data_IF_541392526023
#
_entry.id   IF_541392526023
#
_cell.length_a   1.000
_cell.length_b   1.000
_cell.length_c   1.000
_cell.angle_alpha   90.00
_cell.angle_beta   90.00
_cell.angle_gamma   90.00
#
_symmetry.space_group_name_H-M   'P 1'
#
loop_
_entity.id
_entity.type
_entity.pdbx_description
1 polymer ?
#
# COMPACT_ATOMS: atom_id res chain seq x y z
N UNK A 1 2.79 22.24 -25.99
CA UNK A 1 3.05 21.68 -27.30
C UNK A 1 3.73 20.85 -27.77
N UNK A 2 2.79 19.72 -27.81
CA UNK A 2 2.40 18.93 -28.05
C UNK A 2 1.14 18.26 -27.45
N UNK A 3 -0.03 17.91 -27.96
CA UNK A 3 -0.93 17.38 -27.65
C UNK A 3 -0.87 15.91 -28.45
N UNK A 4 -0.88 14.75 -27.93
CA UNK A 4 -1.49 13.35 -27.94
C UNK A 4 -1.43 12.30 -27.15
N UNK A 5 -2.87 12.14 -27.03
CA UNK A 5 -3.76 11.47 -27.01
C UNK A 5 -3.63 9.89 -27.62
N UNK A 6 -3.86 9.22 -26.56
CA UNK A 6 -3.91 7.67 -26.86
C UNK A 6 -4.66 7.46 -26.03
N UNK A 7 -6.56 7.74 -25.91
CA UNK A 7 -7.33 6.75 -24.87
C UNK A 7 -7.63 5.66 -26.17
N UNK A 8 -7.65 4.56 -26.13
CA UNK A 8 -8.54 3.48 -26.22
C UNK A 8 -7.88 2.20 -25.93
N UNK A 9 -7.80 1.23 -24.77
CA UNK A 9 -8.37 0.01 -24.87
C UNK A 9 -9.36 -0.22 -23.94
N UNK A 10 -10.65 -0.08 -24.34
CA UNK A 10 -11.86 -0.88 -24.04
C UNK A 10 -11.73 -2.07 -23.52
N UNK A 11 -11.42 -2.11 -22.39
CA UNK A 11 -11.53 -3.91 -21.66
C UNK A 11 -13.18 -3.89 -21.63
N UNK A 12 -14.08 -4.68 -22.66
CA UNK A 12 -15.59 -5.40 -22.37
C UNK A 12 -15.08 -6.80 -22.35
N UNK A 13 -15.59 -7.16 -20.96
CA UNK A 13 -16.41 -8.18 -20.81
C UNK A 13 -15.81 -9.29 -21.20
N UNK A 14 -15.23 -9.90 -20.98
CA UNK A 14 -15.59 -11.53 -20.95
C UNK A 14 -16.32 -12.05 -19.90
N UNK A 15 -17.62 -11.85 -19.72
CA UNK A 15 -17.81 -12.82 -18.83
C UNK A 15 -18.16 -14.39 -19.45
N UNK A 16 -17.38 -15.10 -19.11
CA UNK A 16 -18.36 -16.76 -19.67
C UNK A 16 -19.52 -16.57 -18.44
N UNK A 17 -20.55 -16.64 -19.51
CA UNK A 17 -21.81 -16.90 -19.10
C UNK A 17 -22.42 -18.14 -17.59
N UNK A 18 -21.50 -18.63 -17.29
CA UNK A 18 -21.10 -19.43 -16.14
C UNK A 18 -21.19 -18.73 -14.63
N UNK A 19 -20.71 -17.73 -14.13
CA UNK A 19 -20.19 -16.68 -13.48
C UNK A 19 -19.92 -17.89 -12.40
N UNK A 20 -19.26 -19.01 -12.14
CA UNK A 20 -18.83 -20.33 -11.85
C UNK A 20 -17.34 -20.02 -10.66
N UNK A 21 -17.79 -19.70 -9.46
CA UNK A 21 -16.53 -19.55 -8.74
C UNK A 21 -15.81 -20.86 -8.80
N UNK A 22 -14.23 -20.72 -9.26
CA UNK A 22 -13.90 -21.89 -8.82
C UNK A 22 -13.61 -22.33 -7.21
N UNK A 23 -13.33 -23.32 -6.45
CA UNK A 23 -13.38 -23.72 -5.41
C UNK A 23 -11.66 -23.74 -5.03
N UNK A 24 -11.85 -23.57 -3.87
CA UNK A 24 -10.34 -23.14 -3.39
C UNK A 24 -10.36 -24.19 -2.31
N UNK A 25 -9.32 -25.03 -2.10
CA UNK A 25 -8.60 -25.51 -0.72
C UNK A 25 -7.41 -25.41 -0.38
N UNK A 26 -7.60 -26.03 1.38
CA UNK A 26 -6.17 -25.74 1.82
C UNK A 26 -5.73 -26.76 1.73
N UNK A 27 -4.41 -26.97 0.87
CA UNK A 27 -3.49 -28.31 0.98
C UNK A 27 -2.50 -28.48 2.33
N UNK A 28 -1.60 -29.67 2.26
CA UNK A 28 -0.73 -29.56 3.12
C UNK A 28 0.50 -28.85 2.73
N UNK A 29 1.35 -28.67 3.58
CA UNK A 29 2.40 -27.85 3.35
C UNK A 29 3.52 -28.58 2.45
N UNK A 30 4.36 -28.10 1.44
CA UNK A 30 5.10 -28.23 0.57
C UNK A 30 6.70 -28.05 -0.21
N UNK A 31 7.41 -28.41 -0.31
CA UNK A 31 8.65 -28.29 -1.02
C UNK A 31 8.37 -27.76 -2.60
N UNK A 32 7.25 -28.35 -2.67
CA UNK A 32 7.13 -28.61 -4.11
C UNK A 32 6.49 -27.35 -5.05
N UNK A 33 4.97 -27.43 -5.22
CA UNK A 33 4.26 -27.06 -5.64
C UNK A 33 3.35 -26.23 -4.86
N UNK A 34 2.76 -24.83 -4.43
CA UNK A 34 2.38 -24.31 -3.54
C UNK A 34 0.71 -23.72 -3.92
N UNK A 35 1.13 -24.04 -6.10
CA UNK A 35 -1.03 -23.98 -6.07
C UNK A 35 -0.35 -25.38 -7.19
N UNK A 36 -1.89 -25.87 -6.70
CA UNK A 36 -1.78 -27.08 -7.70
C UNK A 36 -3.53 -27.39 -8.00
N UNK A 37 -3.57 -27.01 -9.64
CA UNK A 37 -4.40 -27.24 -10.40
C UNK A 37 -5.18 -28.58 -10.60
N UNK A 38 -5.90 -28.84 -9.42
CA UNK A 38 -6.49 -30.80 -9.87
C UNK A 38 -7.85 -30.86 -10.54
N UNK A 39 -8.19 -29.57 -10.74
CA UNK A 39 -9.52 -29.69 -11.97
C UNK A 39 -9.84 -28.83 -12.45
N UNK A 40 -10.89 -27.99 -13.76
CA UNK A 40 -10.91 -26.89 -13.79
C UNK A 40 -12.27 -25.83 -13.15
N UNK A 41 -12.04 -26.78 -11.95
CA UNK A 41 -13.04 -25.94 -11.21
C UNK A 41 -12.55 -26.07 -9.46
N UNK A 42 -11.25 -26.74 -9.75
CA UNK A 42 -11.03 -26.50 -8.17
C UNK A 42 -8.89 -26.62 -7.75
N UNK A 43 -8.94 -25.40 -6.69
CA UNK A 43 -7.68 -24.77 -6.79
C UNK A 43 -6.91 -25.60 -4.92
N UNK A 44 -6.17 -26.22 -5.06
CA UNK A 44 -5.72 -26.71 -4.02
C UNK A 44 -4.41 -25.82 -3.76
N UNK A 45 -4.56 -24.48 -2.74
CA UNK A 45 -3.39 -23.87 -2.44
C UNK A 45 -2.64 -24.87 -1.13
N UNK A 46 -1.21 -25.01 -1.49
CA UNK A 46 -0.11 -25.85 -0.44
C UNK A 46 0.58 -24.89 0.26
N UNK A 47 0.98 -24.34 1.51
CA UNK A 47 1.90 -23.44 1.85
C UNK A 47 3.54 -23.98 1.65
N UNK A 48 4.40 -22.91 1.29
CA UNK A 48 5.97 -23.37 1.33
C UNK A 48 6.81 -23.55 2.40
N UNK A 49 7.32 -24.53 2.13
CA UNK A 49 8.30 -24.85 3.63
C UNK A 49 9.61 -24.17 3.70
N UNK A 50 10.02 -23.83 4.52
CA UNK A 50 11.56 -23.34 4.80
C UNK A 50 11.69 -21.91 4.48
N UNK A 51 12.78 -21.79 3.93
CA UNK A 51 13.05 -20.35 3.10
C UNK A 51 12.77 -20.03 1.38
N UNK A 52 11.73 -21.00 1.62
CA UNK A 52 10.81 -21.43 0.07
C UNK A 52 9.81 -20.15 0.07
N UNK A 53 9.48 -19.63 -0.90
CA UNK A 53 7.85 -18.77 -1.10
C UNK A 53 7.20 -19.04 -2.43
N UNK A 54 6.04 -18.22 -2.69
CA UNK A 54 5.30 -18.92 -3.69
C UNK A 54 5.28 -17.98 -4.56
N UNK A 55 6.35 -17.47 -5.18
CA UNK A 55 6.40 -16.08 -6.14
C UNK A 55 4.93 -16.48 -7.05
N UNK A 56 4.25 -15.75 -7.71
CA UNK A 56 3.41 -15.08 -8.65
C UNK A 56 1.97 -15.23 -8.46
N UNK A 57 2.00 -16.48 -7.27
CA UNK A 57 0.25 -16.81 -6.79
C UNK A 57 -0.28 -15.92 -6.45
N UNK A 58 -0.28 -15.04 -6.08
CA UNK A 58 -0.33 -13.88 -5.45
C UNK A 58 -0.89 -13.30 -6.49
N UNK A 59 -0.67 -12.95 -7.34
CA UNK A 59 -1.10 -11.69 -8.47
C UNK A 59 -1.87 -12.43 -9.51
N UNK A 60 -1.56 -14.22 -9.67
CA UNK A 60 -2.81 -15.23 -10.59
C UNK A 60 -4.18 -15.31 -9.44
N UNK A 61 -4.07 -15.04 -8.23
CA UNK A 61 -5.26 -14.95 -7.61
C UNK A 61 -5.88 -13.59 -7.26
N UNK A 62 -5.10 -12.98 -7.29
CA UNK A 62 -5.62 -11.07 -7.62
C UNK A 62 -6.46 -10.80 -8.93
N UNK A 63 -5.77 -11.64 -9.67
CA UNK A 63 -6.54 -11.38 -11.36
C UNK A 63 -7.99 -11.96 -11.58
N UNK A 64 -8.43 -10.94 -12.00
CA UNK A 64 -10.29 -11.48 -12.27
C UNK A 64 -10.46 -11.63 -14.18
N UNK A 65 -9.12 -11.76 -14.60
CA UNK A 65 -9.31 -12.49 -15.82
C UNK A 65 -8.71 -13.90 -16.16
N UNK A 66 -8.30 -14.44 -15.56
CA UNK A 66 -7.14 -15.95 -15.00
C UNK A 66 -8.55 -17.07 -15.52
N UNK A 67 -8.60 -16.99 -16.72
CA UNK A 67 -9.51 -18.51 -17.38
C UNK A 67 -9.05 -20.02 -16.49
N UNK A 68 -7.59 -19.90 -16.47
CA UNK A 68 -7.06 -20.86 -16.19
C UNK A 68 -5.87 -20.90 -15.14
N UNK A 69 -5.85 -21.85 -14.37
CA UNK A 69 -4.34 -21.56 -12.97
C UNK A 69 -3.76 -22.58 -13.14
N UNK A 70 -1.91 -22.26 -13.53
CA UNK A 70 -1.05 -23.35 -13.53
C UNK A 70 -0.60 -23.64 -12.35
N UNK A 71 -0.01 -24.46 -12.42
CA UNK A 71 0.71 -25.16 -10.71
C UNK A 71 1.95 -24.03 -11.09
N UNK A 72 1.85 -24.05 -9.66
CA UNK A 72 2.85 -23.04 -9.12
C UNK A 72 4.22 -23.36 -8.35
N UNK A 73 4.94 -23.22 -8.51
CA UNK A 73 6.35 -24.26 -7.66
C UNK A 73 7.07 -23.06 -6.32
N UNK A 74 7.49 -23.69 -5.37
CA UNK A 74 7.82 -23.15 -4.24
C UNK A 74 9.30 -22.66 -4.96
N UNK A 75 9.52 -21.23 -4.51
CA UNK A 75 10.96 -21.24 -4.87
C UNK A 75 11.69 -20.31 -3.52
N UNK A 76 13.24 -21.22 -3.80
CA UNK A 76 14.37 -20.68 -2.56
C UNK A 76 14.47 -19.01 -2.74
N UNK A 77 13.79 -17.94 -1.77
CA UNK A 77 14.62 -16.92 -1.97
C UNK A 77 16.00 -16.72 -0.83
N UNK A 78 16.84 -16.19 -1.77
CA UNK A 78 17.98 -15.39 -1.22
C UNK A 78 17.75 -13.91 -0.46
N UNK A 79 17.98 -13.81 0.42
CA UNK A 79 18.00 -12.75 1.11
C UNK A 79 19.30 -11.81 1.02
N UNK A 80 19.34 -10.70 0.15
CA UNK A 80 20.46 -10.31 -0.17
C UNK A 80 20.30 -8.94 0.84
N UNK A 81 21.28 -9.18 1.67
CA UNK A 81 21.29 -7.53 2.90
C UNK A 81 22.09 -6.91 2.26
N UNK A 82 22.56 -6.80 1.35
CA UNK A 82 23.07 -5.63 0.48
C UNK A 82 22.38 -5.23 -0.56
N UNK A 83 21.41 -5.31 -0.90
CA UNK A 83 20.62 -4.48 -1.47
C UNK A 83 20.80 -3.31 -1.93
N UNK A 84 21.57 -2.97 -3.22
CA UNK A 84 21.73 -1.45 -3.53
C UNK A 84 20.35 -1.30 -4.14
N UNK A 85 19.93 0.00 -3.31
CA UNK A 85 18.65 0.67 -4.08
C UNK A 85 18.70 1.03 -5.66
N UNK A 86 17.79 0.86 -6.37
CA UNK A 86 17.48 1.47 -7.74
C UNK A 86 17.45 2.86 -7.44
N UNK A 87 17.98 3.29 -7.08
CA UNK A 87 18.08 5.14 -7.21
C UNK A 87 18.78 5.49 -8.03
N UNK A 88 18.66 6.41 -8.39
CA UNK A 88 19.61 7.13 -9.35
C UNK A 88 20.20 8.70 -7.96
N UNK A 89 21.30 8.90 -8.18
CA UNK A 89 22.49 7.97 -8.84
C UNK A 89 22.22 6.55 -7.96
N UNK A 90 23.09 5.37 -8.91
CA UNK A 90 23.03 4.19 -7.77
C UNK A 90 23.48 3.73 -7.22
N UNK A 91 23.12 4.47 -5.79
CA UNK A 91 24.31 5.01 -4.94
C UNK A 91 23.07 5.32 -3.84
N UNK A 92 22.92 4.31 -2.33
CA UNK A 92 22.28 5.03 -1.75
C UNK A 92 22.19 6.07 -0.91
N UNK A 93 20.91 6.37 -0.38
CA UNK A 93 20.93 7.72 0.02
C UNK A 93 21.08 7.48 1.63
N UNK A 94 21.78 8.64 2.90
CA UNK A 94 21.54 8.80 4.18
C UNK A 94 20.22 7.78 4.60
N UNK A 95 21.00 7.48 5.56
CA UNK A 95 19.67 6.76 6.43
C UNK A 95 19.45 4.91 6.00
N UNK A 96 20.08 4.84 4.56
CA UNK A 96 19.79 3.66 3.87
C UNK A 96 20.84 2.56 3.98
N UNK A 97 20.98 1.10 3.75
CA UNK A 97 21.59 -0.03 4.39
C UNK A 97 22.61 0.28 3.14
N UNK A 98 23.82 -0.06 3.84
CA UNK A 98 25.23 -0.16 3.13
C UNK A 98 25.89 -1.19 3.69
N UNK A 99 26.98 -2.00 3.33
CA UNK A 99 28.31 -2.88 2.56
C UNK A 99 29.43 -2.35 2.46
N UNK A 100 29.46 -0.91 1.84
CA UNK A 100 30.92 -0.71 1.55
C UNK A 100 30.74 0.80 1.47
N UNK A 101 31.74 1.97 1.47
CA UNK A 101 31.66 2.87 1.29
C UNK A 101 31.14 3.62 -0.19
N UNK A 102 31.03 2.78 -1.17
CA UNK A 102 30.94 2.71 -2.30
C UNK A 102 29.28 2.56 -2.39
N UNK A 103 28.64 2.13 -1.62
CA UNK A 103 27.49 2.23 -1.98
C UNK A 103 26.85 3.26 -1.90
N UNK A 104 27.36 4.08 -0.17
CA UNK A 104 26.19 5.43 -0.50
C UNK A 104 26.99 6.68 -1.13
N UNK A 105 25.81 7.24 -1.32
CA UNK A 105 26.16 8.58 -1.90
C UNK A 105 26.85 9.70 -1.65
N UNK A 106 27.08 9.41 -0.13
CA UNK A 106 27.53 10.50 0.44
C UNK A 106 29.29 9.66 1.04
N UNK A 107 29.85 8.69 0.58
CA UNK A 107 31.14 7.84 0.25
C UNK A 107 30.92 7.46 1.80
N UNK A 108 30.24 7.33 2.46
CA UNK A 108 30.26 6.59 4.27
C UNK A 108 29.49 5.88 4.58
N UNK A 109 30.12 4.52 4.82
CA UNK A 109 28.81 3.73 5.09
C UNK A 109 29.50 3.09 6.77
N UNK A 110 28.83 3.32 8.25
CA UNK A 110 29.11 3.39 9.26
C UNK A 110 27.73 2.19 9.83
N UNK A 111 28.20 1.25 10.65
CA UNK A 111 27.45 0.55 11.19
C UNK A 111 26.31 0.05 9.95
N UNK A 112 26.66 -0.42 8.87
CA UNK A 112 25.94 -0.89 7.74
C UNK A 112 25.21 0.25 7.65
N UNK A 113 25.27 1.24 7.84
CA UNK A 113 24.70 2.36 7.25
C UNK A 113 24.79 3.53 6.49
N UNK A 114 23.82 4.39 5.79
CA UNK A 114 24.67 5.01 4.60
C UNK A 114 24.79 6.72 5.68
N UNK A 115 26.05 7.38 6.17
CA UNK A 115 25.78 8.19 6.97
C UNK A 115 26.43 9.72 6.14
N UNK A 116 25.01 10.52 6.40
CA UNK A 116 25.04 11.60 5.79
C UNK A 116 26.19 12.82 5.79
N UNK A 117 26.32 13.66 5.57
CA UNK A 117 27.20 15.05 5.75
C UNK A 117 26.10 16.03 6.33
N UNK A 118 27.08 16.68 7.12
CA UNK A 118 26.98 17.54 8.38
C UNK A 118 26.49 18.99 8.00
N UNK A 119 26.30 19.80 8.41
CA UNK A 119 26.04 20.85 7.98
C UNK A 119 26.99 21.90 7.12
N UNK A 120 27.29 22.71 6.36
CA UNK A 120 28.23 23.06 5.28
C UNK A 120 29.10 22.57 4.89
N UNK A 121 28.85 20.95 4.45
CA UNK A 121 29.49 20.58 4.06
C UNK A 121 29.12 20.39 2.56
N UNK A 122 29.78 20.57 1.70
CA UNK A 122 29.19 20.50 -0.03
C UNK A 122 28.52 19.16 -0.24
N UNK A 123 27.33 19.67 -1.26
CA UNK A 123 26.40 18.33 -1.51
C UNK A 123 26.03 18.61 -2.96
N UNK A 124 25.90 17.70 -3.97
CA UNK A 124 25.09 17.73 -5.15
C UNK A 124 23.43 17.34 -4.96
N UNK A 125 23.44 16.36 -3.97
CA UNK A 125 22.33 15.53 -4.10
C UNK A 125 21.60 15.55 -2.79
N UNK A 126 19.91 15.80 -2.34
CA UNK A 126 19.59 16.44 -1.07
C UNK A 126 20.21 14.48 0.05
N UNK A 127 19.94 13.59 -0.18
CA UNK A 127 19.88 12.41 0.16
C UNK A 127 20.91 12.49 0.70
N UNK A 128 22.37 12.68 0.49
CA UNK A 128 24.00 13.05 0.60
C UNK A 128 23.69 13.93 2.04
N UNK A 129 23.05 14.29 2.73
CA UNK A 129 22.78 15.28 3.89
C UNK A 129 22.65 14.30 5.13
N UNK A 130 22.52 15.29 6.24
CA UNK A 130 22.06 14.28 7.12
C UNK A 130 20.25 14.46 7.39
N UNK A 131 19.58 14.13 7.89
CA UNK A 131 18.14 13.93 8.16
C UNK A 131 18.00 15.67 8.47
N UNK A 132 17.46 16.19 8.58
CA UNK A 132 17.18 17.62 8.74
C UNK A 132 17.75 18.87 8.20
N UNK A 133 18.42 18.25 6.95
CA UNK A 133 19.38 19.05 6.21
C UNK A 133 18.73 18.47 5.06
N UNK A 134 19.12 19.50 3.76
CA UNK A 134 18.67 19.60 2.60
C UNK A 134 19.85 20.06 1.72
N UNK A 135 20.50 19.72 0.51
CA UNK A 135 21.51 20.04 -0.21
C UNK A 135 20.98 21.40 -0.84
N UNK A 136 21.62 22.54 -0.82
CA UNK A 136 21.54 23.48 -1.59
C UNK A 136 23.20 24.34 -2.62
N UNK A 137 23.79 23.32 -2.73
CA UNK A 137 25.24 23.28 -3.09
C UNK A 137 25.77 23.57 -1.72
N UNK A 138 25.61 23.18 -0.92
CA UNK A 138 26.04 22.93 0.98
C UNK A 138 24.49 22.23 1.71
N UNK A 139 24.88 21.39 2.57
CA UNK A 139 23.81 20.86 3.13
C UNK A 139 23.21 22.07 4.26
N UNK A 140 22.27 22.43 3.90
CA UNK A 140 21.54 23.61 4.54
C UNK A 140 20.18 22.86 5.50
N UNK A 141 20.66 23.50 7.35
CA UNK A 141 19.33 23.29 7.91
C UNK A 141 17.72 23.60 7.93
N UNK A 142 17.35 22.11 7.75
CA UNK A 142 15.79 22.78 7.30
C UNK A 142 15.08 23.88 8.82
N UNK A 143 14.97 25.09 8.21
CA UNK A 143 14.66 26.22 8.73
C UNK A 143 12.73 26.07 8.75
N UNK A 144 12.19 25.61 7.85
CA UNK A 144 10.65 25.71 7.94
C UNK A 144 9.91 24.75 9.24
N UNK A 145 9.09 25.20 9.74
CA UNK A 145 7.86 24.85 10.30
C UNK A 145 6.48 24.37 9.46
N UNK A 146 5.40 23.20 10.10
CA UNK A 146 4.58 23.13 9.20
C UNK A 146 3.89 24.40 9.07
N UNK A 147 3.04 24.74 7.64
CA UNK A 147 2.60 26.00 7.48
C UNK A 147 3.58 27.25 7.11
N UNK A 148 4.84 26.85 6.93
CA UNK A 148 5.77 28.13 6.30
C UNK A 148 5.99 27.76 5.07
N UNK A 149 6.46 28.35 4.61
CA UNK A 149 6.30 28.61 2.89
C UNK A 149 7.30 28.00 2.30
N UNK A 150 6.92 27.35 0.98
CA UNK A 150 8.45 26.21 0.66
C UNK A 150 8.60 26.44 -0.36
N UNK A 151 9.53 26.14 -1.66
CA UNK A 151 9.19 25.66 -3.06
C UNK A 151 9.51 24.25 -3.15
N UNK A 152 10.09 23.62 -2.43
CA UNK A 152 10.35 22.17 -2.90
C UNK A 152 10.15 21.55 -1.39
N UNK A 153 9.65 19.64 -1.20
CA UNK A 153 9.40 19.22 -0.49
C UNK A 153 10.82 19.17 0.55
N UNK A 154 11.61 19.50 0.14
CA UNK A 154 13.15 19.15 1.05
C UNK A 154 13.60 20.56 1.98
N UNK A 155 13.01 21.59 1.47
CA UNK A 155 12.56 22.86 2.65
C UNK A 155 12.30 22.38 3.90
N UNK A 156 10.94 21.26 3.54
CA UNK A 156 10.35 21.08 4.58
C UNK A 156 10.76 20.59 5.69
N UNK A 157 10.41 19.95 7.17
CA UNK A 157 10.70 19.24 7.67
C UNK A 157 10.75 17.63 7.31
N UNK A 158 11.20 16.57 7.85
CA UNK A 158 10.77 15.19 7.50
C UNK A 158 9.74 14.68 8.00
N UNK A 159 8.94 14.00 7.26
CA UNK A 159 7.48 13.43 7.22
C UNK A 159 6.61 14.40 6.55
N UNK A 160 6.96 15.75 6.23
CA UNK A 160 6.11 16.87 5.61
C UNK A 160 6.47 16.97 4.10
N UNK A 161 5.84 17.92 3.17
CA UNK A 161 6.44 17.87 1.65
C UNK A 161 5.74 19.57 1.72
N UNK A 162 6.35 19.89 0.31
CA UNK A 162 5.40 21.33 -0.20
C UNK A 162 4.28 21.06 -0.88
N UNK A 163 3.22 21.76 -0.50
CA UNK A 163 2.12 21.33 -1.09
C UNK A 163 1.39 22.55 -0.85
N UNK A 164 1.09 23.10 -2.55
CA UNK A 164 0.56 24.14 -2.72
C UNK A 164 1.34 25.54 -1.81
N UNK A 165 2.34 25.85 -2.05
CA UNK A 165 3.68 26.33 -1.49
C UNK A 165 3.87 26.73 0.49
N UNK A 166 3.40 25.28 0.51
CA UNK A 166 3.11 25.58 2.24
C UNK A 166 3.36 24.28 2.72
N UNK A 167 4.66 24.01 3.69
CA UNK A 167 5.14 22.92 4.36
C UNK A 167 3.68 21.98 4.99
N UNK A 168 3.39 21.20 4.09
CA UNK A 168 2.21 20.04 4.82
C UNK A 168 2.65 18.85 5.37
N UNK A 169 2.09 18.66 6.67
CA UNK A 169 2.55 17.10 6.77
C UNK A 169 2.29 16.17 6.19
N UNK A 170 2.88 14.60 5.55
CA UNK A 170 2.31 13.51 5.12
C UNK A 170 0.97 12.86 5.92
N UNK A 171 0.11 12.47 4.68
CA UNK A 171 -1.21 11.87 5.28
C UNK A 171 -1.97 12.78 6.23
N UNK A 172 -1.93 14.19 6.30
CA UNK A 172 -2.47 14.88 7.08
C UNK A 172 -3.72 15.45 7.07
N UNK A 173 -4.15 15.50 5.32
CA UNK A 173 -5.18 16.32 5.07
C UNK A 173 -6.38 15.23 5.06
N UNK A 174 -7.83 16.09 5.54
CA UNK A 174 -8.81 15.44 4.88
C UNK A 174 -9.79 15.42 4.06
N UNK A 175 -10.78 14.40 3.63
CA UNK A 175 -11.66 14.76 2.35
C UNK A 175 -12.24 16.34 2.18
N UNK A 176 -11.80 16.77 1.18
CA UNK A 176 -11.87 17.85 0.63
C UNK A 176 -11.01 19.28 0.73
N UNK A 177 -10.12 18.89 1.56
CA UNK A 177 -9.13 19.85 1.70
C UNK A 177 -8.33 19.60 0.10
N UNK A 178 -7.48 21.38 -0.10
CA UNK A 178 -6.59 20.95 -1.18
C UNK A 178 -5.53 20.61 -1.47
N UNK A 179 -5.00 19.67 -2.23
CA UNK A 179 -3.75 19.01 -2.16
C UNK A 179 -3.26 19.00 -3.40
N UNK A 180 -2.07 18.71 -4.41
CA UNK A 180 -1.60 18.94 -5.61
C UNK A 180 -0.56 17.28 -5.46
N UNK A 181 -0.82 16.86 -4.56
CA UNK A 181 -0.23 15.67 -4.70
C UNK A 181 -1.01 14.20 -3.45
N UNK A 182 -1.37 13.06 -3.79
CA UNK A 182 -2.06 12.32 -2.88
C UNK A 182 -1.07 12.12 -1.77
N UNK A 183 0.29 12.24 -1.50
CA UNK A 183 1.03 12.09 -0.32
C UNK A 183 0.89 12.68 1.06
N UNK A 184 -0.19 13.81 0.76
CA UNK A 184 -0.55 14.67 1.87
C UNK A 184 -2.03 14.28 2.25
N UNK A 185 -2.33 13.61 1.80
CA UNK A 185 -4.39 13.28 2.07
C UNK A 185 -4.11 11.80 2.48
N UNK A 186 -5.08 11.75 3.86
CA UNK A 186 -5.41 10.47 4.70
C UNK A 186 -5.68 9.30 3.81
N UNK A 187 -6.43 9.54 2.58
CA UNK A 187 -7.12 8.40 1.75
C UNK A 187 -5.92 7.96 0.49
N UNK A 188 -4.91 8.76 0.41
CA UNK A 188 -4.01 8.64 -0.68
C UNK A 188 -4.27 8.99 -2.01
N UNK A 189 -5.50 9.79 -1.91
CA UNK A 189 -5.96 9.79 -3.07
C UNK A 189 -6.34 11.24 -3.22
N UNK A 190 -6.12 12.06 -4.15
CA UNK A 190 -5.98 13.24 -4.91
C UNK A 190 -7.13 13.41 -6.09
N UNK A 191 -8.64 14.15 -6.50
CA UNK A 191 -8.89 13.98 -7.45
C UNK A 191 -9.28 15.65 -7.46
N UNK A 192 -9.28 16.19 -8.75
CA UNK A 192 -9.94 17.66 -9.27
C UNK A 192 -8.81 18.73 -8.55
N UNK A 193 -7.72 18.22 -7.91
CA UNK A 193 -6.96 18.83 -6.71
C UNK A 193 -7.25 19.36 -5.21
N UNK A 194 -8.27 18.35 -4.53
CA UNK A 194 -8.68 17.93 -3.66
C UNK A 194 -8.41 16.58 -2.83
N UNK A 195 -7.95 16.15 -1.84
CA UNK A 195 -7.98 15.45 -1.35
C UNK A 195 -9.44 14.19 -1.16
N UNK A 196 -9.15 13.21 -1.99
CA UNK A 196 -10.82 12.75 -2.27
C UNK A 196 -10.73 11.19 -1.87
N UNK A 197 -11.77 10.39 -1.62
CA UNK A 197 -12.20 9.46 -1.63
C UNK A 197 -13.39 8.60 -2.12
N UNK A 198 -13.11 7.29 -1.72
CA UNK A 198 -14.00 6.33 -2.96
C UNK A 198 -14.87 5.61 -2.38
N UNK A 199 -16.05 5.67 -2.62
CA UNK A 199 -17.36 5.05 -2.40
C UNK A 199 -17.75 3.79 -3.66
N UNK A 200 -18.30 3.10 -2.59
CA UNK A 200 -18.66 1.81 -3.17
C UNK A 200 -20.56 1.86 -3.69
N UNK A 201 -20.50 1.32 -4.92
CA UNK A 201 -22.26 1.55 -5.40
C UNK A 201 -22.40 0.28 -6.10
N UNK A 202 -23.75 -0.07 -6.06
CA UNK A 202 -24.19 -1.69 -6.85
C UNK A 202 -24.76 -0.58 -8.44
N UNK A 203 -24.99 -1.45 -9.12
CA UNK A 203 -25.37 -1.25 -10.73
C UNK A 203 -26.91 -0.03 -10.41
N UNK A 204 -27.53 -0.45 -9.37
CA UNK A 204 -28.80 -0.16 -8.99
C UNK A 204 -28.59 1.38 -8.17
N UNK A 205 -26.96 2.03 -8.44
CA UNK A 205 -26.95 3.55 -7.46
C UNK A 205 -27.07 3.17 -5.81
N UNK A 206 -27.27 1.76 -5.53
CA UNK A 206 -27.28 1.84 -4.46
C UNK A 206 -25.93 1.72 -3.49
N UNK A 207 -25.75 2.67 -1.99
CA UNK A 207 -24.62 2.74 -1.50
C UNK A 207 -23.77 1.29 -1.47
N UNK A 208 -22.93 0.65 -1.33
CA UNK A 208 -22.41 -1.00 -0.81
C UNK A 208 -21.75 -0.38 0.97
N UNK A 209 -22.44 -0.55 1.35
CA UNK A 209 -21.55 -0.63 3.19
C UNK A 209 -20.64 -1.24 3.16
N UNK A 210 -19.34 -1.35 3.83
CA UNK A 210 -19.14 -2.24 4.27
C UNK A 210 -19.62 -3.86 4.76
N UNK A 211 -19.04 -5.07 4.40
CA UNK A 211 -17.85 -5.31 3.54
C UNK A 211 -17.95 -5.32 2.08
N UNK A 212 -18.67 -4.58 1.69
CA UNK A 212 -19.35 -4.26 0.19
C UNK A 212 -19.61 -5.53 -0.29
N UNK A 213 -20.68 -6.20 0.06
CA UNK A 213 -21.22 -7.21 -0.70
C UNK A 213 -22.31 -6.84 -2.00
N UNK A 214 -21.90 -7.77 -2.58
CA UNK A 214 -22.60 -7.97 -4.16
C UNK A 214 -23.06 -8.75 -5.11
N UNK A 215 -24.09 -8.72 -5.78
CA UNK A 215 -24.60 -9.80 -6.39
C UNK A 215 -23.57 -10.57 -7.78
N UNK A 216 -23.12 -11.93 -7.69
CA UNK A 216 -22.45 -12.42 -8.88
C UNK A 216 -23.29 -12.28 -10.04
N UNK A 217 -22.35 -11.46 -11.12
CA UNK A 217 -22.60 -10.80 -12.32
C UNK A 217 -23.16 -9.58 -12.77
N UNK A 218 -23.49 -8.66 -10.96
CA UNK A 218 -23.34 -7.24 -11.27
C UNK A 218 -21.49 -7.13 -11.27
N UNK A 219 -21.91 -5.38 -11.75
CA UNK A 219 -20.67 -4.75 -11.53
C UNK A 219 -20.78 -3.98 -10.13
N UNK A 220 -19.69 -3.76 -9.03
CA UNK A 220 -19.64 -2.06 -8.24
C UNK A 220 -19.13 -1.10 -8.89
N UNK A 221 -20.14 0.06 -8.85
CA UNK A 221 -19.31 0.74 -9.17
C UNK A 221 -18.76 1.87 -8.33
N UNK A 222 -17.51 2.67 -8.44
CA UNK A 222 -16.78 3.25 -7.46
C UNK A 222 -16.69 4.77 -7.56
N UNK A 223 -16.91 5.80 -6.99
CA UNK A 223 -17.35 7.29 -7.46
C UNK A 223 -16.53 7.88 -6.00
N UNK A 224 -15.90 8.65 -6.97
CA UNK A 224 -15.38 9.79 -6.08
C UNK A 224 -16.11 10.54 -4.91
N UNK A 225 -15.94 10.49 -3.55
CA UNK A 225 -16.70 10.77 -2.62
C UNK A 225 -17.27 12.43 -2.94
N UNK A 226 -16.11 13.29 -2.87
CA UNK A 226 -16.75 14.88 -2.66
C UNK A 226 -17.13 15.15 -3.96
N UNK A 227 -16.27 15.06 -5.47
CA UNK A 227 -16.92 15.24 -6.60
C UNK A 227 -17.76 14.74 -7.27
N UNK A 228 -18.25 13.53 -6.95
CA UNK A 228 -19.29 12.73 -7.24
C UNK A 228 -19.21 11.98 -8.62
N UNK A 229 -18.11 12.19 -9.05
CA UNK A 229 -17.44 11.86 -10.44
C UNK A 229 -17.12 10.10 -10.43
N UNK A 230 -17.86 9.41 -11.52
CA UNK A 230 -17.32 7.86 -11.90
C UNK A 230 -15.94 7.69 -12.12
N UNK A 231 -15.30 6.89 -11.00
CA UNK A 231 -13.81 6.19 -11.50
C UNK A 231 -13.51 5.25 -12.04
N UNK A 232 -14.50 4.62 -11.60
CA UNK A 232 -14.27 3.01 -12.64
C UNK A 232 -15.42 2.08 -12.38
N UNK A 233 -15.35 0.88 -12.68
CA UNK A 233 -16.41 -0.31 -12.55
C UNK A 233 -15.44 -1.59 -12.39
N UNK A 234 -15.59 -2.54 -11.37
CA UNK A 234 -15.41 -3.67 -11.68
C UNK A 234 -16.48 -5.08 -11.36
N UNK A 235 -16.46 -5.81 -11.68
CA UNK A 235 -17.41 -7.01 -11.47
C UNK A 235 -17.23 -7.45 -10.11
N UNK A 236 -18.30 -8.20 -9.73
CA UNK A 236 -18.55 -8.17 -8.49
C UNK A 236 -17.70 -9.55 -8.38
N UNK A 237 -16.85 -9.85 -7.16
CA UNK A 237 -15.52 -11.32 -6.97
C UNK A 237 -16.56 -12.38 -6.49
N UNK A 238 -15.92 -13.51 -6.52
CA UNK A 238 -16.26 -14.53 -5.69
C UNK A 238 -15.39 -14.71 -4.81
N UNK A 239 -15.89 -14.95 -3.43
CA UNK A 239 -15.43 -15.30 -2.65
C UNK A 239 -14.70 -16.79 -2.16
N UNK A 240 -15.05 -17.64 -3.14
CA UNK A 240 -13.97 -18.81 -3.11
C UNK A 240 -15.16 -20.25 -2.84
N UNK A 241 -16.46 -19.74 -2.54
CA UNK A 241 -17.53 -20.99 -1.97
C UNK A 241 -17.94 -20.69 -3.71
N UNK A 242 -17.63 -22.70 -4.03
CA UNK A 242 -18.76 -22.72 -5.12
C UNK A 242 -20.03 -22.69 -4.84
N UNK A 243 -20.87 -22.38 -5.56
CA UNK A 243 -22.27 -21.96 -5.47
C UNK A 243 -23.14 -21.09 -4.88
N UNK A 244 -22.65 -19.73 -4.03
CA UNK A 244 -23.18 -19.00 -3.58
C UNK A 244 -23.39 -17.83 -4.81
N UNK A 245 -24.49 -17.12 -4.90
CA UNK A 245 -25.15 -16.00 -5.39
C UNK A 245 -24.41 -14.72 -5.25
N UNK A 246 -23.14 -14.49 -4.32
CA UNK A 246 -22.84 -13.64 -3.25
C UNK A 246 -21.63 -13.41 -3.38
N UNK A 247 -20.95 -12.27 -4.10
CA UNK A 247 -19.80 -11.85 -3.87
C UNK A 247 -19.06 -10.90 -2.91
N UNK A 248 -17.90 -10.20 -3.83
CA UNK A 248 -17.33 -8.62 -2.98
C UNK A 248 -16.69 -7.98 -4.01
N UNK A 249 -17.15 -6.64 -3.95
CA UNK A 249 -16.49 -6.15 -4.61
C UNK A 249 -15.12 -5.48 -4.17
N UNK A 250 -13.77 -5.46 -5.07
CA UNK A 250 -12.31 -5.35 -4.89
C UNK A 250 -12.46 -4.29 -4.40
N UNK A 251 -11.43 -4.49 -2.81
CA UNK A 251 -11.10 -3.30 -2.13
C UNK A 251 -9.27 -2.94 -2.01
N UNK A 252 -9.01 -3.03 -3.21
CA UNK A 252 -7.35 -2.75 -3.49
C UNK A 252 -7.22 -1.44 -3.85
N UNK A 253 -7.99 -0.45 -4.04
CA UNK A 253 -8.04 0.34 -4.15
C UNK A 253 -7.50 1.53 -3.62
N UNK A 254 -6.03 2.82 -3.64
CA UNK A 254 -6.09 3.55 -2.65
C UNK A 254 -7.28 4.25 -1.99
N UNK A 255 -7.64 4.70 -1.72
CA UNK A 255 -8.53 5.85 -0.57
C UNK A 255 -10.19 5.14 -1.07
N UNK A 256 -10.32 4.19 -0.74
CA UNK A 256 -11.47 3.62 -0.57
C UNK A 256 -11.99 3.51 1.29
N UNK A 257 -13.22 4.10 1.37
CA UNK A 257 -13.12 5.04 2.55
C UNK A 257 -13.22 3.64 3.57
N UNK A 258 -13.11 2.49 3.82
CA UNK A 258 -13.17 2.21 5.06
C UNK A 258 -11.92 1.40 5.70
N UNK A 259 -10.59 1.98 5.19
CA UNK A 259 -9.56 2.23 6.40
C UNK A 259 -8.29 3.00 6.13
N UNK A 260 -8.15 3.33 6.74
CA UNK A 260 -7.75 4.63 7.60
C UNK A 260 -5.67 4.21 7.61
N UNK A 261 -5.10 3.99 6.32
CA UNK A 261 -3.91 2.98 6.47
C UNK A 261 -2.85 3.86 7.25
N UNK A 262 -3.32 5.30 7.16
CA UNK A 262 -2.60 7.03 7.25
C UNK A 262 -1.48 6.67 9.11
N UNK A 263 -2.93 6.13 9.94
CA UNK A 263 -2.53 5.76 11.30
C UNK A 263 -1.28 4.75 11.55
N UNK A 264 -1.19 3.67 10.86
CA UNK A 264 -0.06 2.85 10.07
C UNK A 264 1.44 3.29 9.96
N UNK A 265 0.79 5.16 9.73
CA UNK A 265 2.12 5.49 8.88
C UNK A 265 2.36 7.28 9.41
N UNK A 266 2.73 6.72 11.03
CA UNK A 266 2.72 7.59 12.32
C UNK A 266 4.34 8.14 12.00
N UNK A 267 4.50 8.93 11.63
CA UNK A 267 6.34 9.09 11.34
C UNK A 267 6.99 9.66 12.66
N UNK A 268 7.88 8.88 12.58
CA UNK A 268 8.74 9.41 13.75
C UNK A 268 9.78 10.00 13.60
N UNK A 269 11.10 10.41 14.27
CA UNK A 269 12.17 10.44 13.93
C UNK A 269 12.99 9.74 13.28
N UNK A 270 13.00 10.21 11.47
CA UNK A 270 13.74 9.94 10.31
C UNK A 270 14.86 9.48 10.41
N UNK A 271 15.82 8.73 10.18
CA UNK A 271 17.11 8.62 10.01
C UNK A 271 17.65 9.25 7.73
N UNK A 272 16.94 9.28 7.45
CA UNK A 272 16.93 9.29 5.67
C UNK A 272 16.69 10.94 5.98
N UNK A 273 17.13 11.45 4.46
CA UNK A 273 17.17 12.54 4.04
C UNK A 273 17.02 12.38 2.73
N UNK A 274 16.22 13.51 1.61
CA UNK A 274 15.62 13.96 0.03
C UNK A 274 14.82 13.28 0.14
N UNK A 275 14.46 12.27 -1.09
CA UNK A 275 13.19 11.87 -0.74
C UNK A 275 12.81 10.82 -0.14
N UNK A 276 13.04 10.20 0.08
CA UNK A 276 13.39 9.06 1.47
C UNK A 276 12.39 9.58 3.13
N UNK A 277 13.01 10.80 3.48
CA UNK A 277 12.60 11.13 4.19
C UNK A 277 10.61 12.05 3.87
N UNK A 278 11.05 12.42 2.85
CA UNK A 278 9.51 13.03 2.42
C UNK A 278 8.74 11.80 1.99
N UNK A 279 9.02 10.39 1.87
CA UNK A 279 8.25 9.14 0.73
C UNK A 279 6.95 8.84 2.48
N UNK A 280 5.91 8.31 1.53
CA UNK A 280 4.93 7.47 1.99
C UNK A 280 5.11 5.91 1.82
N UNK A 281 6.57 5.60 1.12
CA UNK A 281 6.56 4.07 0.97
C UNK A 281 7.01 3.48 2.17
N UNK A 282 6.00 2.33 2.73
CA UNK A 282 6.31 1.34 3.95
C UNK A 282 7.91 0.90 3.99
N UNK A 283 8.14 0.50 3.10
CA UNK A 283 9.23 0.14 2.99
C UNK A 283 10.74 1.06 3.34
N UNK A 284 10.64 2.17 2.66
CA UNK A 284 11.37 3.51 2.30
C UNK A 284 11.32 3.72 4.01
N UNK A 285 9.87 3.71 4.27
CA UNK A 285 9.75 4.52 6.03
C UNK A 285 10.57 3.83 7.12
N UNK A 286 10.13 2.45 6.80
CA UNK A 286 10.73 1.48 7.82
C UNK A 286 11.82 1.40 7.58
N UNK A 287 12.45 1.23 6.30
CA UNK A 287 14.26 1.30 6.35
C UNK A 287 14.91 2.81 7.05
N UNK A 288 14.43 3.45 6.51
CA UNK A 288 14.40 5.00 7.43
C UNK A 288 13.85 5.41 8.85
N UNK A 289 13.73 3.94 9.48
CA UNK A 289 13.25 4.16 10.98
C UNK A 289 12.53 4.96 11.22
N UNK A 290 11.14 5.26 9.85
CA UNK A 290 10.17 6.97 10.56
C UNK A 290 9.09 6.35 11.21
N UNK A 291 8.82 4.33 10.52
CA UNK A 291 8.11 4.11 11.68
C UNK A 291 8.68 2.73 12.36
N UNK A 292 7.57 2.27 13.02
CA UNK A 292 8.43 0.66 14.25
C UNK A 292 7.99 -0.22 13.03
N UNK A 293 8.63 -1.35 13.48
CA UNK A 293 8.21 -3.02 12.77
C UNK A 293 6.59 -3.20 12.94
N UNK A 294 6.29 -3.00 13.94
CA UNK A 294 4.82 -3.07 14.44
C UNK A 294 3.89 -2.29 13.19
N UNK A 295 3.92 -1.53 12.91
CA UNK A 295 3.73 -0.11 11.77
C UNK A 295 3.40 -0.92 10.61
N UNK A 296 5.05 -0.76 10.41
CA UNK A 296 5.26 -1.35 9.10
C UNK A 296 4.12 -2.97 8.99
N UNK A 297 4.51 -3.82 9.86
CA UNK A 297 3.94 -5.10 9.49
C UNK A 297 2.07 -5.27 9.64
N UNK A 298 1.38 -3.83 10.62
CA UNK A 298 0.07 -3.23 10.15
C UNK A 298 0.13 -3.23 9.27
N UNK A 299 0.47 -2.31 8.39
CA UNK A 299 0.48 -1.83 6.94
C UNK A 299 0.20 -3.13 6.08
N UNK A 300 1.40 -3.88 5.65
CA UNK A 300 1.06 -5.21 5.30
C UNK A 300 0.25 -6.44 5.26
N UNK A 301 -0.16 -6.04 6.55
CA UNK A 301 -1.22 -7.25 6.94
C UNK A 301 -2.61 -6.45 6.42
N UNK A 302 -2.90 -5.31 6.44
CA UNK A 302 -3.64 -4.82 5.63
C UNK A 302 -3.72 -4.52 4.24
N UNK A 303 -2.69 -4.67 3.53
CA UNK A 303 -2.53 -4.42 2.20
C UNK A 303 -2.68 -6.01 1.87
N UNK A 304 -2.10 -6.67 2.56
CA UNK A 304 -2.20 -7.93 1.93
C UNK A 304 -3.70 -8.26 2.12
N UNK A 305 -4.73 -7.54 3.24
CA UNK A 305 -6.37 -8.48 3.05
C UNK A 305 -6.87 -7.76 2.28
N UNK A 306 -6.42 -6.45 1.83
CA UNK A 306 -6.98 -5.38 1.01
C UNK A 306 -6.91 -6.65 -0.78
N UNK A 307 -5.61 -6.60 -1.09
CA UNK A 307 -5.72 -7.49 -1.99
C UNK A 307 -6.38 -9.09 -2.47
N UNK A 308 -6.90 -9.57 -1.10
CA UNK A 308 -7.13 -10.98 -1.44
C UNK A 308 -8.93 -10.62 -1.32
N UNK A 309 -9.81 -9.31 -0.47
CA UNK A 309 -10.72 -8.86 -0.31
C UNK A 309 -11.39 -9.98 -0.11
N UNK A 310 -12.20 -10.62 -1.43
CA UNK A 310 -13.36 -11.27 -1.40
C UNK A 310 -13.02 -12.65 -0.51
N UNK A 311 -12.10 -13.53 -0.88
CA UNK A 311 -11.25 -14.42 0.21
C UNK A 311 -11.12 -13.78 1.39
N UNK A 312 -10.35 -12.91 2.43
CA UNK A 312 -10.65 -12.63 3.39
C UNK A 312 -12.29 -12.29 3.87
N UNK A 313 -13.15 -11.90 3.20
CA UNK A 313 -14.07 -12.12 4.05
C UNK A 313 -15.05 -12.82 3.68
N UNK A 314 -14.76 -13.76 3.02
CA UNK A 314 -15.38 -15.01 2.50
C UNK A 314 -15.20 -16.00 4.00
N UNK A 315 -14.41 -15.98 4.65
CA UNK A 315 -13.29 -16.57 5.31
C UNK A 315 -12.74 -17.88 4.82
N UNK A 316 -13.06 -18.61 3.58
CA UNK A 316 -13.13 -19.74 2.88
C UNK A 316 -11.36 -19.92 2.94
N UNK A 317 -10.79 -19.63 3.00
CA UNK A 317 -9.08 -19.90 2.87
C UNK A 317 -8.67 -19.51 4.02
N UNK A 318 -9.55 -18.91 5.37
CA UNK A 318 -8.45 -18.47 6.69
C UNK A 318 -7.77 -19.45 6.97
N UNK A 319 -8.15 -20.92 7.06
CA UNK A 319 -7.12 -21.92 7.64
C UNK A 319 -5.95 -22.01 7.19
N UNK A 320 -5.56 -21.46 6.09
CA UNK A 320 -4.27 -21.66 5.54
C UNK A 320 -3.92 -20.29 5.21
N UNK A 321 -4.84 -19.24 5.23
CA UNK A 321 -4.02 -17.85 4.08
C UNK A 321 -2.91 -17.60 4.70
N UNK A 322 -2.93 -17.32 6.11
CA UNK A 322 -1.67 -16.87 6.88
C UNK A 322 -0.40 -17.77 6.34
N UNK A 323 -0.89 -19.17 6.10
CA UNK A 323 0.65 -19.95 5.54
C UNK A 323 1.11 -19.63 4.33
N UNK A 324 0.18 -19.48 3.69
CA UNK A 324 0.54 -19.03 2.19
C UNK A 324 1.28 -17.39 2.33
N UNK A 325 1.00 -16.75 3.17
CA UNK A 325 1.44 -15.35 3.36
C UNK A 325 0.01 -14.58 2.18
N UNK A 326 -0.80 -15.21 2.17
CA UNK A 326 -1.88 -14.46 1.35
C UNK A 326 -2.54 -12.74 2.77
N UNK A 327 -2.87 -13.36 4.03
CA UNK A 327 -3.51 -12.30 4.70
C UNK A 327 -3.52 -13.36 5.99
N UNK A 328 -3.54 -12.17 7.38
CA UNK A 328 -3.62 -12.89 8.60
C UNK A 328 -5.23 -12.79 8.44
N UNK A 329 -5.70 -13.46 9.32
CA UNK A 329 -7.08 -13.78 9.63
C UNK A 329 -7.76 -12.83 10.78
N UNK A 330 -6.55 -12.31 11.50
CA UNK A 330 -7.02 -11.52 12.58
C UNK A 330 -7.96 -10.13 11.81
N UNK A 331 -9.17 -9.61 12.34
CA UNK A 331 -9.66 -8.51 11.69
C UNK A 331 -8.74 -7.67 12.71
N UNK A 332 -7.59 -6.66 11.93
CA UNK A 332 -7.55 -5.69 12.31
C UNK A 332 -7.98 -4.40 12.27
N UNK A 333 -9.13 -4.60 11.15
CA UNK A 333 -10.02 -3.30 10.85
C UNK A 333 -10.82 -2.91 12.04
N UNK A 334 -11.29 -3.93 12.69
CA UNK A 334 -12.21 -4.48 13.54
C UNK A 334 -11.64 -3.71 14.83
N UNK A 335 -10.55 -3.22 14.91
CA UNK A 335 -9.72 -2.45 16.24
C UNK A 335 -10.19 -0.71 16.08
N UNK A 336 -10.64 -0.44 15.32
CA UNK A 336 -10.48 1.16 14.63
C UNK A 336 -12.11 1.28 16.10
N UNK A 337 -12.66 0.45 15.90
CA UNK A 337 -14.24 0.72 16.23
C UNK A 337 -13.74 0.21 18.33
N UNK A 338 -12.56 -0.10 18.31
CA UNK A 338 -12.34 -0.22 19.47
C UNK A 338 -12.07 1.24 20.64
N UNK A 339 -10.84 1.90 20.01
CA UNK A 339 -10.24 3.36 20.08
C UNK A 339 -11.40 4.06 20.21
N UNK A 340 -12.67 4.25 19.00
CA UNK A 340 -13.84 5.20 19.13
C UNK A 340 -14.30 4.85 20.88
N UNK A 341 -14.77 3.27 20.93
CA UNK A 341 -15.20 2.73 22.24
C UNK A 341 -14.40 3.75 23.46
N UNK A 342 -13.11 3.44 23.49
CA UNK A 342 -12.01 4.06 24.46
C UNK A 342 -12.25 5.63 24.77
N UNK A 343 -12.77 6.46 23.60
CA UNK A 343 -12.58 8.03 23.84
C UNK A 343 -14.14 8.19 24.26
N UNK A 344 -15.26 7.26 24.19
CA UNK A 344 -16.74 7.69 24.44
C UNK A 344 -16.98 7.50 25.68
N UNK A 345 -16.27 6.10 26.66
CA UNK A 345 -16.03 6.16 28.02
C UNK A 345 -15.52 6.83 28.87
N UNK A 346 -14.54 7.48 27.79
CA UNK A 346 -14.20 9.15 29.29
C UNK A 346 -14.68 10.00 29.21
N UNK A 347 -16.08 10.28 28.09
CA UNK A 347 -16.65 11.46 28.39
C UNK A 347 -18.21 11.24 29.57
N UNK A 348 -18.35 9.37 29.96
CA UNK A 348 -18.97 9.43 30.60
C UNK A 348 -18.84 8.92 32.06
N UNK A 349 -17.24 9.48 32.22
CA UNK A 349 -16.58 9.69 33.85
C UNK A 349 -16.41 10.94 34.38
N UNK A 350 -16.98 11.93 33.53
CA UNK A 350 -16.82 13.32 33.87
C UNK A 350 -18.12 14.11 33.91
N UNK A 351 -19.14 13.64 33.96
CA UNK A 351 -20.69 13.90 35.00
C UNK A 351 -20.73 13.23 36.14
#
# INVERSE_FOLDING_TARGET
>A
MILLLLFSITSYAAADASYTCIGLQCGAGTWKQCMLNNSQTTLTLSPCLGNYTCTNAAALLASSTTTSFPNITCESTAIDNCGRGTWTPDLNPTGWSCCENSDCISGSCINNTCQGLTSGQECEYHGQCQPWYYCSGYCTLVSAEIGSNCDTDYECPPGCGCNLKKCTGLLSLDDGEKSENMKFCKSMLVQDGICDNIVIYSEAEQYLDYPFQCNMGSNCMYLYRMTKKFAYSKSCNCGGDRGNSTGFCWFDTPGVSSIDISQALVFNDTKCSGDPAHSIDPDILFACTSITGDNYNFYYHILHQRNYWPLYKSGFIDSCALKFGLFDTEDWMSHDNAMIIGLISMIYCLV
#
